data_IF_620802830342
#
_entry.id   IF_620802830342
#
_cell.length_a   1.000
_cell.length_b   1.000
_cell.length_c   1.000
_cell.angle_alpha   90.00
_cell.angle_beta   90.00
_cell.angle_gamma   90.00
#
_symmetry.space_group_name_H-M   'P 1'
#
loop_
_entity.id
_entity.type
_entity.pdbx_description
1 polymer ?
#
# COMPACT_ATOMS: atom_id res chain seq x y z
N UNK A 1 14.57 -5.63 6.96
CA UNK A 1 13.30 -5.86 7.87
C UNK A 1 12.45 -5.93 7.39
N UNK A 2 11.41 -6.57 7.57
CA UNK A 2 9.91 -6.24 7.04
C UNK A 2 9.18 -5.54 7.33
N UNK A 3 8.10 -4.71 6.89
CA UNK A 3 7.18 -3.80 7.54
C UNK A 3 6.06 -3.49 6.46
N UNK A 4 4.98 -3.96 7.62
CA UNK A 4 3.25 -4.04 6.88
C UNK A 4 2.45 -3.13 7.68
N UNK A 5 2.26 -1.71 7.49
CA UNK A 5 1.19 -0.83 8.08
C UNK A 5 -0.18 -1.48 7.94
N UNK A 6 -0.09 -1.56 6.61
CA UNK A 6 -1.98 -2.36 6.27
C UNK A 6 -1.86 -3.44 7.08
N UNK A 7 -1.02 -4.54 7.64
CA UNK A 7 -1.39 -5.58 8.51
C UNK A 7 -1.30 -5.08 9.76
N UNK A 8 -0.71 -3.90 10.21
CA UNK A 8 -0.59 -3.41 11.14
C UNK A 8 -2.35 -2.70 11.49
N UNK A 9 -2.76 -2.37 10.62
CA UNK A 9 -4.81 -1.51 10.83
C UNK A 9 -5.34 -2.26 11.63
N UNK A 10 -5.50 -3.70 11.48
CA UNK A 10 -6.30 -4.48 12.43
C UNK A 10 -5.46 -4.67 13.60
N UNK A 11 -3.84 -5.06 13.34
CA UNK A 11 -3.13 -6.19 14.66
C UNK A 11 -2.70 -4.45 15.61
N UNK A 12 -2.43 -3.65 15.28
CA UNK A 12 -1.50 -2.58 15.71
C UNK A 12 -2.40 -0.67 15.34
N UNK A 13 -3.33 -1.14 15.89
CA UNK A 13 -4.88 -0.13 14.82
C UNK A 13 -4.54 1.56 15.40
N UNK A 14 -3.65 1.33 16.16
CA UNK A 14 -3.56 3.05 17.00
C UNK A 14 -3.18 4.26 15.88
N UNK A 15 -2.70 3.82 15.19
CA UNK A 15 -2.08 4.78 14.05
C UNK A 15 -3.52 5.04 12.76
N UNK A 16 -3.95 3.98 12.78
CA UNK A 16 -5.05 4.03 11.77
C UNK A 16 -6.46 4.18 11.99
N UNK A 17 -7.03 5.09 11.03
CA UNK A 17 -8.82 5.28 11.63
C UNK A 17 -8.72 6.79 11.25
N UNK A 18 -9.88 7.53 11.01
CA UNK A 18 -9.89 8.93 11.19
C UNK A 18 -10.51 9.62 12.84
N UNK A 19 -8.76 10.29 12.76
CA UNK A 19 -9.26 10.81 14.29
C UNK A 19 -9.37 11.81 14.61
N UNK A 20 -9.69 12.28 16.18
CA UNK A 20 -10.42 13.56 16.62
C UNK A 20 -9.95 14.72 16.02
N UNK A 21 -10.44 15.56 15.18
CA UNK A 21 -10.65 16.62 14.83
C UNK A 21 -10.07 16.58 12.91
N UNK A 22 -10.27 15.40 12.41
CA UNK A 22 -10.34 14.93 10.73
C UNK A 22 -11.52 15.01 10.62
N UNK A 23 -12.49 15.36 11.29
CA UNK A 23 -13.94 15.14 10.93
C UNK A 23 -14.51 16.04 10.02
N UNK A 24 -13.99 17.38 9.63
CA UNK A 24 -14.56 18.14 9.24
C UNK A 24 -13.82 18.13 7.37
N UNK A 25 -12.65 17.32 7.52
CA UNK A 25 -11.66 16.84 6.75
C UNK A 25 -12.29 16.24 5.24
N UNK A 26 -12.26 16.42 3.92
CA UNK A 26 -12.51 16.13 3.03
C UNK A 26 -12.16 14.54 2.71
N UNK A 27 -12.94 13.45 2.11
CA UNK A 27 -13.10 12.15 2.32
C UNK A 27 -11.42 11.80 1.59
N UNK A 28 -10.67 12.13 0.85
CA UNK A 28 -9.48 12.29 0.19
C UNK A 28 -8.43 12.68 1.72
N UNK A 29 -8.82 13.75 2.20
CA UNK A 29 -8.05 13.85 2.90
C UNK A 29 -8.07 13.21 4.28
N UNK A 30 -9.32 13.01 4.66
CA UNK A 30 -9.39 11.86 5.65
C UNK A 30 -7.92 10.71 5.52
N UNK A 31 -8.32 9.93 3.80
CA UNK A 31 -7.03 8.93 4.05
C UNK A 31 -5.88 9.54 3.32
N UNK A 32 -5.60 10.66 2.99
CA UNK A 32 -4.05 10.94 3.20
C UNK A 32 -3.61 11.25 4.21
N UNK A 33 -4.21 11.85 5.68
CA UNK A 33 -3.97 11.66 6.71
C UNK A 33 -3.69 10.49 7.12
N UNK A 34 -4.68 9.82 7.07
CA UNK A 34 -4.11 8.18 7.87
C UNK A 34 -3.27 7.33 7.01
N UNK A 35 -2.57 7.64 5.71
CA UNK A 35 -1.99 7.21 4.79
C UNK A 35 -0.78 7.43 5.57
N UNK A 36 -0.76 8.54 5.37
CA UNK A 36 0.78 9.14 6.16
C UNK A 36 1.40 8.67 7.47
N UNK A 37 0.26 8.78 8.25
CA UNK A 37 0.75 7.90 9.86
C UNK A 37 1.09 6.68 9.12
N UNK A 38 0.36 5.55 8.37
CA UNK A 38 0.79 4.56 8.01
C UNK A 38 1.78 4.50 7.60
N UNK A 39 2.55 5.27 6.71
CA UNK A 39 3.83 5.56 6.69
C UNK A 39 4.98 6.38 7.44
N UNK A 40 4.16 6.63 8.17
CA UNK A 40 5.16 7.09 9.63
C UNK A 40 5.45 5.78 10.51
N UNK A 41 3.75 5.33 10.62
CA UNK A 41 4.56 4.15 11.41
C UNK A 41 5.01 2.87 10.95
N UNK A 42 5.66 2.65 9.37
CA UNK A 42 6.52 1.91 8.85
C UNK A 42 7.92 2.15 9.43
N UNK A 43 8.51 4.06 9.32
CA UNK A 43 9.15 4.61 9.64
C UNK A 43 9.66 4.43 11.05
N UNK A 44 8.75 4.28 11.75
CA UNK A 44 8.89 4.21 13.31
C UNK A 44 9.36 3.07 13.45
N UNK A 45 9.14 1.51 12.88
CA UNK A 45 9.44 0.35 13.15
C UNK A 45 10.81 0.43 12.43
N UNK A 46 11.70 0.85 11.01
CA UNK A 46 12.38 0.98 10.91
C UNK A 46 13.60 1.63 11.62
N UNK A 47 13.51 2.99 12.46
CA UNK A 47 14.34 3.43 13.59
C UNK A 47 14.38 2.70 14.60
N UNK A 48 13.20 2.03 15.30
CA UNK A 48 13.12 1.34 16.41
C UNK A 48 14.34 0.22 15.74
N UNK A 49 14.19 -0.14 15.24
CA UNK A 49 15.28 -1.35 14.69
C UNK A 49 16.57 -0.75 14.59
N UNK A 50 16.92 0.18 14.12
CA UNK A 50 18.12 1.08 13.67
C UNK A 50 18.59 1.01 15.46
N UNK A 51 17.81 1.94 16.22
CA UNK A 51 18.39 2.13 17.64
C UNK A 51 18.80 1.03 18.46
N UNK A 52 18.02 -0.25 18.16
CA UNK A 52 18.20 -1.53 18.63
C UNK A 52 19.60 -1.86 18.08
N UNK A 53 19.73 -2.02 17.36
CA UNK A 53 21.18 -2.25 16.37
C UNK A 53 22.57 -1.83 17.17
N UNK A 54 22.25 -0.26 17.21
CA UNK A 54 23.19 0.87 17.80
C UNK A 54 23.91 0.64 19.02
N UNK A 55 22.50 -0.01 19.81
CA UNK A 55 22.66 -0.36 21.12
C UNK A 55 23.49 -1.45 21.45
N UNK A 56 23.45 -2.32 19.96
CA UNK A 56 24.68 -3.36 20.70
C UNK A 56 25.94 -3.28 19.94
N UNK A 57 26.06 -1.95 19.23
CA UNK A 57 27.21 -1.55 19.02
C UNK A 57 27.45 -1.84 17.34
N UNK A 58 26.46 -2.09 16.46
CA UNK A 58 26.24 -2.99 15.63
C UNK A 58 25.96 -1.79 14.37
N UNK A 59 27.05 -1.41 14.03
CA UNK A 59 26.55 -0.01 12.40
C UNK A 59 26.74 -1.05 11.68
N UNK A 60 25.95 -1.35 11.00
CA UNK A 60 25.24 -2.25 9.47
C UNK A 60 24.07 -1.18 9.52
N UNK A 61 23.86 -0.60 7.95
CA UNK A 61 23.26 -0.98 6.82
C UNK A 61 21.67 -1.56 7.29
N UNK A 62 20.59 -0.61 7.16
CA UNK A 62 19.44 -1.65 6.86
C UNK A 62 18.04 -1.70 6.04
N UNK A 63 18.03 -2.26 5.37
CA UNK A 63 16.93 -2.76 4.08
C UNK A 63 15.73 -2.84 4.52
N UNK A 64 14.76 -2.50 3.96
CA UNK A 64 13.35 -2.98 3.89
C UNK A 64 13.21 -3.32 3.14
N UNK A 65 13.41 -4.72 3.40
CA UNK A 65 13.72 -6.36 2.75
C UNK A 65 11.55 -6.62 1.69
N UNK A 66 11.00 -6.03 2.55
CA UNK A 66 9.62 -6.22 2.10
C UNK A 66 8.43 -4.50 2.94
N UNK A 67 7.46 -4.25 2.12
CA UNK A 67 6.50 -3.42 2.22
C UNK A 67 5.51 -3.51 1.25
N UNK A 68 4.40 -3.04 1.57
CA UNK A 68 3.44 -3.05 0.58
C UNK A 68 1.97 -2.77 1.13
N UNK A 69 0.91 -2.96 0.39
CA UNK A 69 -0.34 -2.17 0.39
C UNK A 69 -1.10 -3.27 -0.38
N UNK A 70 -2.19 -3.97 0.49
CA UNK A 70 -3.12 -4.69 -0.24
C UNK A 70 -4.36 -4.02 -0.87
N UNK A 71 -5.14 -4.56 -2.01
CA UNK A 71 -5.90 -3.42 -2.84
C UNK A 71 -7.21 -3.93 -2.66
N UNK A 72 -7.47 -5.03 -2.31
CA UNK A 72 -8.36 -6.29 -1.99
C UNK A 72 -8.70 -7.09 -0.60
N UNK A 73 -9.71 -7.04 -0.23
CA UNK A 73 -9.55 -7.77 1.25
C UNK A 73 -11.58 -7.99 0.98
N UNK A 74 -11.55 -9.25 1.87
CA UNK A 74 -13.14 -9.90 2.36
C UNK A 74 -12.71 -9.99 3.71
N UNK A 75 -12.00 -10.02 4.65
CA UNK A 75 -11.62 -10.45 6.01
C UNK A 75 -11.04 -8.92 6.67
N UNK A 76 -10.39 -8.88 7.24
CA UNK A 76 -9.97 -7.85 8.58
C UNK A 76 -10.09 -6.43 8.02
N UNK A 77 -9.04 -6.13 6.60
CA UNK A 77 -9.33 -5.34 5.77
C UNK A 77 -10.42 -4.61 4.85
N UNK A 78 -11.11 -5.78 4.43
CA UNK A 78 -11.99 -4.89 4.09
C UNK A 78 -13.34 -4.14 4.35
N UNK A 79 -14.33 -4.33 3.70
CA UNK A 79 -15.60 -3.08 4.26
C UNK A 79 -16.19 -3.24 5.58
N UNK A 80 -16.07 -4.75 6.25
CA UNK A 80 -16.28 -4.96 7.40
C UNK A 80 -15.31 -4.63 8.67
N UNK A 81 -14.17 -4.68 8.29
CA UNK A 81 -13.16 -4.37 9.22
C UNK A 81 -12.25 -3.08 9.00
N UNK A 82 -11.18 -3.05 8.75
CA UNK A 82 -10.00 -2.02 8.96
C UNK A 82 -10.63 -0.69 7.61
N UNK A 83 -11.05 -1.34 6.62
CA UNK A 83 -11.63 -0.73 5.49
C UNK A 83 -10.28 0.14 4.73
N UNK A 84 -9.02 -0.34 4.96
CA UNK A 84 -8.01 -0.44 4.81
C UNK A 84 -6.92 -0.59 3.05
N UNK A 85 -8.00 -1.86 2.38
CA UNK A 85 -7.59 -2.30 0.97
C UNK A 85 -8.36 -1.42 -0.16
N UNK A 86 -7.50 -0.62 -0.73
CA UNK A 86 -8.22 -0.35 -1.88
C UNK A 86 -6.85 0.07 -3.02
N UNK A 87 -6.89 0.14 -4.47
CA UNK A 87 -6.41 1.16 -5.27
C UNK A 87 -5.55 2.37 -5.11
N UNK A 88 -6.59 3.13 -4.11
CA UNK A 88 -5.96 4.60 -3.91
C UNK A 88 -4.97 4.65 -3.29
N UNK A 89 -5.40 3.81 -1.59
CA UNK A 89 -5.00 3.56 -0.59
C UNK A 89 -3.24 2.84 -0.85
N UNK A 90 -3.22 2.14 -1.74
CA UNK A 90 -1.82 1.67 -2.04
C UNK A 90 -1.19 2.31 -3.37
N UNK A 91 -1.85 3.19 -3.88
CA UNK A 91 -0.52 4.32 -4.56
C UNK A 91 -0.31 5.36 -3.66
N UNK A 92 -1.11 5.79 -2.62
CA UNK A 92 -0.38 6.56 -1.56
C UNK A 92 0.67 6.43 -0.96
N UNK A 93 0.42 4.47 -0.26
CA UNK A 93 1.40 4.50 0.14
C UNK A 93 2.94 4.09 -0.57
N UNK A 94 2.51 3.12 -1.45
CA UNK A 94 3.64 3.40 -2.65
C UNK A 94 4.26 4.95 -2.91
N UNK A 95 3.78 5.64 -3.20
CA UNK A 95 4.34 7.61 -3.09
C UNK A 95 5.13 7.39 -1.86
N UNK A 96 4.49 7.39 -0.78
CA UNK A 96 4.96 7.90 0.60
C UNK A 96 6.27 7.46 0.77
N UNK A 97 6.28 6.27 1.01
CA UNK A 97 7.45 5.04 1.51
C UNK A 97 8.58 5.25 0.41
N UNK A 98 8.18 5.44 -1.56
CA UNK A 98 8.99 5.66 -2.13
C UNK A 98 9.91 7.32 -1.97
N UNK A 99 8.86 7.75 -1.22
CA UNK A 99 9.61 9.49 -1.06
C UNK A 99 10.37 9.20 -0.23
N UNK A 100 10.18 8.89 0.78
CA UNK A 100 11.18 8.86 2.25
C UNK A 100 12.22 7.39 1.82
N UNK A 101 11.97 6.66 1.03
CA UNK A 101 12.95 5.76 0.64
C UNK A 101 14.45 6.60 0.05
N UNK A 102 13.83 7.82 -1.14
CA UNK A 102 14.77 8.61 -1.81
C UNK A 102 15.35 9.81 -1.13
N UNK A 103 14.86 10.29 0.36
CA UNK A 103 15.65 10.68 1.02
C UNK A 103 15.94 10.78 2.24
N UNK A 104 15.73 9.57 2.43
CA UNK A 104 16.54 8.75 3.48
C UNK A 104 17.97 7.92 3.20
N UNK A 105 17.93 7.74 1.29
CA UNK A 105 18.56 6.77 1.08
C UNK A 105 18.76 5.63 1.41
N UNK A 106 17.66 5.23 2.43
CA UNK A 106 17.29 3.81 2.89
C UNK A 106 16.80 2.53 1.50
N UNK A 107 17.39 2.11 1.40
CA UNK A 107 16.84 0.72 0.41
C UNK A 107 15.06 0.35 0.75
N UNK A 108 14.51 0.27 -0.35
CA UNK A 108 13.04 -0.37 0.34
C UNK A 108 12.93 -1.31 -1.38
N UNK A 109 12.22 -2.65 -1.34
CA UNK A 109 11.69 -3.16 -1.74
C UNK A 109 9.85 -3.49 -1.76
N UNK A 110 9.47 -2.86 -2.61
CA UNK A 110 8.13 -2.78 -2.47
C UNK A 110 7.69 -4.08 -3.08
N UNK A 111 6.43 -4.72 -2.45
CA UNK A 111 5.82 -5.66 -2.35
C UNK A 111 4.40 -5.52 -2.50
N UNK A 112 4.05 -5.90 -3.79
CA UNK A 112 4.37 -6.80 -4.89
C UNK A 112 4.81 -6.14 -6.73
N UNK A 113 5.04 -6.76 -7.59
CA UNK A 113 4.93 -6.12 -8.65
C UNK A 113 3.35 -6.78 -9.28
N UNK A 114 3.46 -8.40 -8.98
CA UNK A 114 2.27 -8.19 -9.81
C UNK A 114 1.19 -10.04 -8.44
N UNK A 115 -0.33 -8.93 -8.73
CA UNK A 115 -1.11 -10.48 -8.07
C UNK A 115 -0.55 -11.49 -8.04
N UNK A 116 -1.01 -12.55 -6.74
CA UNK A 116 -0.53 -13.63 -6.78
C UNK A 116 -1.59 -14.61 -5.88
N UNK A 117 -2.74 -15.06 -6.92
CA UNK A 117 -3.98 -15.87 -6.41
C UNK A 117 -3.51 -17.03 -5.52
N UNK A 118 -2.50 -17.65 -5.89
CA UNK A 118 -2.21 -18.94 -5.29
C UNK A 118 -1.66 -18.80 -3.44
N UNK A 119 -1.39 -17.57 -3.46
CA UNK A 119 -1.01 -17.41 -1.91
C UNK A 119 -2.32 -17.57 -0.86
N UNK A 120 -3.32 -17.75 -1.14
CA UNK A 120 -4.99 -18.03 -0.40
C UNK A 120 -5.68 -18.15 -1.31
N UNK A 121 -5.52 -19.66 -1.51
CA UNK A 121 -6.38 -20.71 -2.33
C UNK A 121 -7.92 -20.63 -2.03
N UNK A 122 -7.95 -20.43 -0.41
CA UNK A 122 -9.31 -20.76 0.20
C UNK A 122 -10.22 -19.27 0.16
N UNK A 123 -9.79 -18.00 -0.19
CA UNK A 123 -10.18 -16.79 -1.11
C UNK A 123 -9.77 -16.33 -1.72
N UNK A 124 -10.58 -15.84 -3.04
CA UNK A 124 -10.00 -15.53 -3.84
C UNK A 124 -9.49 -13.83 -3.76
N UNK A 125 -10.71 -13.16 -2.50
CA UNK A 125 -10.62 -11.58 -2.14
C UNK A 125 -9.48 -11.89 -1.20
N UNK A 126 -8.65 -12.97 -0.87
CA UNK A 126 -8.25 -12.86 0.29
C UNK A 126 -6.84 -11.18 0.41
N UNK A 127 -6.75 -10.76 1.25
CA UNK A 127 -5.88 -9.91 1.36
C UNK A 127 -4.35 -9.86 0.59
N UNK A 128 -3.68 -11.30 0.92
CA UNK A 128 -2.35 -11.39 0.87
C UNK A 128 -2.42 -12.02 -0.86
N UNK A 129 -3.15 -12.18 -1.41
CA UNK A 129 -3.28 -12.21 -3.20
C UNK A 129 -3.19 -10.93 -3.70
N UNK A 130 -3.24 -9.94 -3.19
CA UNK A 130 -3.69 -8.43 -3.76
C UNK A 130 -2.41 -7.41 -4.02
N UNK A 131 -1.61 -7.66 -3.24
CA UNK A 131 -0.61 -6.78 -3.01
C UNK A 131 0.37 -6.22 -4.34
N UNK A 132 0.07 -6.56 -5.54
CA UNK A 132 0.72 -6.46 -6.68
C UNK A 132 -0.05 -4.86 -7.25
N UNK A 133 1.30 -4.16 -7.97
CA UNK A 133 1.44 -2.92 -8.19
C UNK A 133 0.68 -3.44 -9.54
N UNK A 134 0.54 -4.90 -10.52
CA UNK A 134 -0.12 -4.98 -11.57
C UNK A 134 -1.09 -5.98 -10.93
N UNK A 135 -2.07 -6.19 -11.42
CA UNK A 135 -3.13 -7.49 -11.53
C UNK A 135 -2.26 -8.59 -12.18
N UNK A 136 -2.90 -9.97 -11.88
CA UNK A 136 -2.49 -11.31 -12.42
C UNK A 136 -2.34 -11.01 -14.10
N UNK A 137 -3.46 -10.33 -14.36
CA UNK A 137 -3.20 -10.27 -16.09
C UNK A 137 -2.42 -9.05 -16.83
N UNK A 138 -1.84 -8.50 -15.93
CA UNK A 138 -0.91 -7.44 -16.21
C UNK A 138 -1.37 -6.26 -16.15
N UNK A 139 -2.35 -5.44 -15.81
CA UNK A 139 -3.35 -4.52 -15.62
C UNK A 139 -2.55 -3.35 -14.78
N UNK A 140 -1.95 -2.54 -15.01
CA UNK A 140 -1.25 -1.36 -14.29
C UNK A 140 -2.06 -0.70 -12.80
N UNK A 141 -2.36 -1.43 -11.99
CA UNK A 141 -3.22 -0.43 -10.72
C UNK A 141 -2.83 0.53 -10.43
N UNK A 142 -3.55 1.55 -9.50
CA UNK A 142 -3.73 3.31 -10.04
C UNK A 142 -2.28 4.12 -9.05
N UNK A 143 -1.55 2.91 -9.03
CA UNK A 143 -0.02 3.45 -8.47
C UNK A 143 0.98 3.86 -9.63
N UNK A 144 0.70 2.97 -10.84
CA UNK A 144 0.86 3.00 -12.04
C UNK A 144 0.81 3.73 -13.21
N UNK A 145 -0.45 3.84 -12.76
CA UNK A 145 -1.16 4.97 -14.22
C UNK A 145 -0.36 6.51 -15.03
N UNK A 146 0.48 6.96 -14.14
CA UNK A 146 0.96 8.05 -14.67
C UNK A 146 1.88 7.27 -15.91
N UNK A 147 2.58 6.03 -14.74
CA UNK A 147 4.19 5.77 -15.85
C UNK A 147 3.26 4.87 -17.40
N UNK A 148 1.65 4.56 -17.60
CA UNK A 148 1.14 4.12 -18.54
C UNK A 148 0.81 5.06 -19.60
N UNK A 149 0.66 6.51 -18.76
CA UNK A 149 0.22 7.64 -19.57
C UNK A 149 1.35 7.91 -20.44
N UNK A 150 2.96 8.00 -19.60
CA UNK A 150 4.26 8.27 -19.79
C UNK A 150 4.52 6.83 -20.92
N UNK A 151 3.90 5.86 -21.19
CA UNK A 151 4.86 5.32 -22.08
C UNK A 151 5.77 4.32 -21.42
N UNK A 152 5.90 4.28 -20.15
CA UNK A 152 6.97 3.33 -19.75
C UNK A 152 6.66 2.12 -19.99
N UNK A 153 5.52 1.28 -19.87
CA UNK A 153 5.36 -0.02 -20.55
C UNK A 153 5.02 -0.55 -22.31
N UNK A 154 5.52 0.59 -22.76
CA UNK A 154 5.29 0.35 -24.12
C UNK A 154 6.08 -0.47 -24.77
N UNK A 155 4.98 -1.72 -25.51
CA UNK A 155 5.31 -2.94 -25.99
C UNK A 155 5.43 -3.85 -25.13
N UNK A 156 5.80 -3.70 -23.85
CA UNK A 156 5.50 -4.88 -22.86
C UNK A 156 4.38 -5.65 -22.97
N UNK A 157 4.39 -6.85 -22.50
CA UNK A 157 2.70 -7.73 -22.17
C UNK A 157 2.94 -8.51 -21.45
N UNK A 158 1.52 -9.06 -20.45
CA UNK A 158 1.97 -10.09 -20.04
C UNK A 158 0.39 -11.00 -20.85
N UNK A 159 1.14 -12.39 -20.90
CA UNK A 159 0.29 -13.45 -22.09
C UNK A 159 -0.54 -13.01 -23.07
N UNK A 160 0.23 -12.12 -24.01
CA UNK A 160 -0.08 -11.26 -24.50
C UNK A 160 -0.66 -10.51 -24.79
N UNK A 161 -1.13 -9.74 -23.75
CA UNK A 161 -2.58 -8.54 -23.34
C UNK A 161 -1.18 -7.34 -23.00
N UNK A 162 -1.68 -6.21 -23.81
CA UNK A 162 -0.73 -5.27 -23.15
C UNK A 162 -1.27 -4.48 -22.13
N UNK A 163 -0.11 -4.02 -21.52
CA UNK A 163 -0.11 -3.16 -20.14
C UNK A 163 -1.31 -2.06 -20.45
N UNK A 164 -2.30 -2.14 -19.78
CA UNK A 164 -3.39 -1.10 -19.70
C UNK A 164 -3.71 -0.81 -18.11
N UNK A 165 -4.12 0.10 -17.91
CA UNK A 165 -4.90 0.79 -16.40
C UNK A 165 -5.82 -0.10 -15.96
N UNK A 166 -5.94 -0.49 -14.79
CA UNK A 166 -7.55 -1.08 -13.78
C UNK A 166 -8.48 0.20 -14.60
N UNK A 167 -9.59 -0.36 -14.33
CA UNK A 167 -10.98 0.15 -14.06
C UNK A 167 -11.14 1.17 -15.69
N UNK A 168 -10.13 0.72 -16.72
CA UNK A 168 -10.49 1.47 -18.08
C UNK A 168 -9.42 2.70 -18.00
N UNK A 169 -8.31 3.05 -16.80
CA UNK A 169 -8.01 4.68 -16.60
C UNK A 169 -9.06 5.77 -16.17
N UNK A 170 -10.67 5.18 -15.65
CA UNK A 170 -11.36 5.81 -15.22
C UNK A 170 -11.42 6.05 -13.80
N UNK A 171 -10.64 7.56 -13.21
CA UNK A 171 -10.94 7.60 -11.82
C UNK A 171 -11.79 7.64 -11.25
N UNK A 172 -12.88 8.12 -11.52
CA UNK A 172 -13.84 8.21 -10.58
C UNK A 172 -14.54 7.07 -10.31
N UNK A 173 -15.08 5.71 -11.60
CA UNK A 173 -14.62 4.40 -11.29
C UNK A 173 -14.02 3.72 -9.99
N UNK A 174 -12.84 4.13 -10.71
CA UNK A 174 -11.83 3.51 -8.91
C UNK A 174 -12.16 4.19 -7.47
N UNK A 175 -12.12 5.71 -7.52
CA UNK A 175 -12.42 6.36 -6.66
C UNK A 175 -13.84 6.12 -5.71
N UNK A 176 -14.90 5.63 -6.36
CA UNK A 176 -16.37 4.86 -6.18
C UNK A 176 -16.27 3.57 -5.49
N UNK A 177 -15.11 2.87 -5.48
CA UNK A 177 -14.40 1.58 -4.81
C UNK A 177 -13.29 1.86 -3.62
N UNK A 178 -13.52 3.05 -3.01
CA UNK A 178 -12.43 3.57 -2.07
C UNK A 178 -13.58 3.42 -0.57
N UNK A 179 -13.20 3.09 -0.07
CA UNK A 179 -13.39 2.90 1.57
C UNK A 179 -12.82 4.39 2.21
N UNK A 180 -13.59 5.01 3.50
CA UNK A 180 -12.94 5.87 4.29
C UNK A 180 -12.46 4.55 5.75
N UNK A 181 -11.41 5.36 6.14
CA UNK A 181 -11.27 4.31 7.33
C UNK A 181 -11.65 4.31 8.29
N UNK A 182 -11.84 3.45 9.59
CA UNK A 182 -13.04 3.71 10.61
C UNK A 182 -12.78 5.43 11.28
N UNK A 183 -13.88 5.54 12.25
CA UNK A 183 -13.76 6.67 12.89
C UNK A 183 -13.17 6.54 14.17
N UNK A 184 -11.85 6.83 14.74
CA UNK A 184 -11.98 6.74 16.16
C UNK A 184 -12.64 6.96 16.91
N UNK A 185 -13.12 5.91 17.82
CA UNK A 185 -13.83 6.46 18.90
C UNK A 185 -12.61 7.46 20.15
#
# INVERSE_FOLDING_TARGET
MHTYPFLDSHYNPDYWGILPGEEDLSDEEKIESAMKRAQEFAVSQYESVRAYMKSLGVDKPIHIGETGWSTVSDDYFGASGTQAADEYKEALYHKLIRQWSKESGVSVFYFEAFDEPWKDQNSSDGSVNHFGLFTVEGQAKYALWDKVDEGVFEGLSRNGNPVVKTFNGDRQAMMETVALPPVKK
#
